data_IF_858357128896
#
_entry.id   IF_858357128896
#
_cell.length_a   1.000
_cell.length_b   1.000
_cell.length_c   1.000
_cell.angle_alpha   90.00
_cell.angle_beta   90.00
_cell.angle_gamma   90.00
#
_symmetry.space_group_name_H-M   'P 1'
#
loop_
_entity.id
_entity.type
_entity.pdbx_description
1 polymer ?
#
# COMPACT_ATOMS: atom_id res chain seq x y z
N UNK A 1 -6.92 -6.02 10.24
CA UNK A 1 -8.15 -5.63 10.82
C UNK A 1 -8.93 -6.70 11.80
N UNK A 2 -9.05 -8.23 11.28
CA UNK A 2 -9.91 -9.15 12.14
C UNK A 2 -8.99 -10.62 12.19
N UNK A 3 -8.38 -10.70 11.37
CA UNK A 3 -7.52 -12.17 11.37
C UNK A 3 -8.32 -13.03 11.05
N UNK A 4 -9.37 -12.54 10.10
CA UNK A 4 -10.21 -13.77 9.16
C UNK A 4 -9.41 -13.91 7.74
N UNK A 5 -8.69 -13.59 7.45
CA UNK A 5 -7.96 -13.45 6.20
C UNK A 5 -6.06 -14.51 5.87
N UNK A 6 -6.06 -14.76 5.04
CA UNK A 6 -4.70 -15.31 4.71
C UNK A 6 -3.50 -14.41 5.43
N UNK A 7 -3.71 -13.15 5.47
CA UNK A 7 -2.37 -11.86 6.13
C UNK A 7 -3.33 -11.26 6.59
N UNK A 8 -2.64 -10.37 8.35
CA UNK A 8 -2.82 -9.56 8.67
C UNK A 8 -3.15 -8.12 8.31
N UNK A 9 -1.32 -8.02 7.53
CA UNK A 9 -1.03 -6.74 6.79
C UNK A 9 -0.90 -6.99 5.24
N UNK A 10 -1.23 -5.74 4.51
CA UNK A 10 -0.89 -5.61 3.28
C UNK A 10 0.24 -6.15 2.80
N UNK A 11 1.47 -5.55 3.46
CA UNK A 11 2.68 -5.82 3.03
C UNK A 11 3.01 -7.26 2.87
N UNK A 12 2.57 -8.43 3.70
CA UNK A 12 2.61 -9.55 3.84
C UNK A 12 2.28 -10.35 2.76
N UNK A 13 0.94 -9.89 1.98
CA UNK A 13 0.27 -9.84 1.43
C UNK A 13 0.88 -10.15 -0.44
N UNK A 14 1.86 -8.99 -0.32
CA UNK A 14 2.46 -8.52 -1.38
C UNK A 14 3.95 -9.01 -1.50
N UNK A 15 4.53 -9.32 -0.38
CA UNK A 15 5.91 -10.40 -0.53
C UNK A 15 5.45 -11.68 -0.67
N UNK A 16 4.49 -12.14 -0.61
CA UNK A 16 3.82 -13.79 -0.50
C UNK A 16 3.66 -13.55 -2.79
N UNK A 17 3.75 -12.58 -3.15
CA UNK A 17 3.39 -12.78 -5.20
C UNK A 17 4.53 -13.11 -5.28
N UNK A 18 4.80 -14.01 -6.43
CA UNK A 18 5.91 -14.76 -7.20
C UNK A 18 6.00 -13.62 -8.07
N UNK A 19 7.56 -13.30 -7.91
CA UNK A 19 8.49 -12.98 -8.99
C UNK A 19 8.12 -12.86 -10.45
N UNK A 20 7.88 -12.03 -11.21
CA UNK A 20 8.30 -11.45 -12.53
C UNK A 20 6.65 -12.39 -12.71
N UNK A 21 5.91 -12.52 -12.31
CA UNK A 21 4.91 -13.51 -13.05
C UNK A 21 3.82 -12.64 -13.38
N UNK A 22 3.85 -13.45 -15.19
CA UNK A 22 3.24 -12.93 -16.27
C UNK A 22 1.44 -13.28 -15.84
N UNK A 23 0.95 -13.49 -14.75
CA UNK A 23 -0.42 -13.33 -14.45
C UNK A 23 -0.73 -12.36 -13.64
N UNK A 24 -2.05 -12.12 -13.80
CA UNK A 24 -2.88 -11.09 -12.49
C UNK A 24 -2.54 -11.96 -11.31
N UNK A 25 -1.79 -10.84 -10.09
CA UNK A 25 -2.68 -11.73 -8.52
C UNK A 25 -3.34 -10.62 -7.96
N UNK A 26 -3.95 -11.17 -7.60
CA UNK A 26 -5.61 -9.88 -6.55
C UNK A 26 -5.26 -10.70 -5.07
N UNK A 27 -5.03 -9.73 -4.62
CA UNK A 27 -4.90 -9.64 -3.16
C UNK A 27 -6.14 -8.46 -2.52
N UNK A 28 -7.02 -8.83 -2.37
CA UNK A 28 -7.91 -9.16 -1.54
C UNK A 28 -7.99 -7.97 -0.21
N UNK A 29 -8.49 -7.02 0.22
CA UNK A 29 -8.44 -6.32 1.38
C UNK A 29 -8.98 -5.77 2.47
N UNK A 30 -9.78 -6.71 2.98
CA UNK A 30 -10.89 -6.14 3.54
C UNK A 30 -10.60 -4.99 4.27
N UNK A 31 -11.78 -4.44 4.77
CA UNK A 31 -12.55 -3.57 5.17
C UNK A 31 -11.38 -3.20 6.81
N UNK A 32 -10.82 -1.81 7.22
CA UNK A 32 -10.47 -1.62 8.08
C UNK A 32 -8.79 -0.54 7.56
N UNK A 33 -8.29 0.06 8.88
CA UNK A 33 -6.94 0.73 8.23
C UNK A 33 -5.99 -0.16 8.97
N UNK A 34 -5.30 0.11 8.04
CA UNK A 34 -3.80 -0.87 7.48
C UNK A 34 -2.97 1.09 7.96
N UNK A 35 -2.07 0.66 9.32
CA UNK A 35 -0.99 1.30 9.58
C UNK A 35 -0.02 0.72 9.12
N UNK A 36 0.92 0.98 8.05
CA UNK A 36 2.12 0.55 7.24
C UNK A 36 2.25 0.87 5.80
N UNK A 37 3.78 1.47 5.60
CA UNK A 37 4.33 1.40 4.22
C UNK A 37 4.47 0.23 3.37
N UNK A 38 3.79 0.40 2.36
CA UNK A 38 3.70 -0.69 1.59
C UNK A 38 4.55 -0.40 0.31
N UNK A 39 5.33 -1.47 0.08
CA UNK A 39 6.32 -1.53 -1.16
C UNK A 39 6.52 -2.91 -1.98
N UNK A 40 5.79 -2.51 -3.60
CA UNK A 40 5.60 -2.99 -4.17
C UNK A 40 6.77 -2.89 -5.53
N UNK A 41 7.95 -3.63 -5.05
CA UNK A 41 9.14 -3.82 -5.49
C UNK A 41 9.14 -4.28 -6.94
N UNK A 42 10.37 -3.49 -7.81
CA UNK A 42 10.50 -3.61 -9.17
C UNK A 42 9.58 -4.93 -9.91
N UNK A 43 10.23 -6.09 -9.38
CA UNK A 43 10.00 -7.75 -9.73
C UNK A 43 8.43 -8.03 -9.15
N UNK A 44 7.72 -7.41 -8.65
CA UNK A 44 6.62 -7.82 -7.69
C UNK A 44 5.47 -7.28 -9.21
N UNK A 45 5.42 -8.15 -10.50
CA UNK A 45 4.86 -8.03 -12.03
C UNK A 45 3.53 -7.87 -11.42
N UNK A 46 2.18 -7.27 -12.11
CA UNK A 46 0.46 -7.76 -12.08
C UNK A 46 0.23 -7.83 -10.50
N UNK A 47 0.57 -7.07 -9.91
CA UNK A 47 -0.07 -6.95 -8.67
C UNK A 47 -1.76 -5.99 -8.56
N UNK A 48 -3.07 -6.85 -8.18
CA UNK A 48 -4.26 -6.14 -8.32
C UNK A 48 -4.29 -6.14 -6.90
N UNK A 49 -4.25 -4.83 -6.14
CA UNK A 49 -5.19 -4.61 -4.76
C UNK A 49 -6.50 -4.08 -5.05
N UNK A 50 -7.46 -5.05 -4.24
CA UNK A 50 -9.22 -4.82 -4.49
C UNK A 50 -9.18 -4.47 -3.08
N UNK A 51 -9.98 -3.46 -2.35
CA UNK A 51 -10.47 -3.22 -1.23
C UNK A 51 -12.26 -3.74 -1.32
N UNK A 52 -12.76 -3.25 0.10
CA UNK A 52 -14.04 -3.65 0.19
C UNK A 52 -15.17 -1.67 0.15
N UNK A 53 -14.19 -1.21 -0.50
CA UNK A 53 -14.59 0.67 -0.61
C UNK A 53 -13.71 1.64 -0.95
N UNK A 54 -13.96 2.48 -1.34
CA UNK A 54 -13.12 3.83 -1.01
C UNK A 54 -13.64 4.12 0.68
N UNK A 55 -13.02 4.42 1.46
CA UNK A 55 -12.80 5.02 2.90
C UNK A 55 -13.48 3.83 3.79
N UNK A 56 -13.66 2.68 3.31
CA UNK A 56 -13.62 1.00 4.29
C UNK A 56 -12.36 0.22 4.29
N UNK A 57 -12.14 0.49 3.10
CA UNK A 57 -10.15 -0.29 3.18
C UNK A 57 -9.26 1.06 3.05
N UNK A 58 -9.08 1.21 4.22
CA UNK A 58 -7.50 2.41 3.86
C UNK A 58 -6.62 1.69 4.33
N UNK A 59 -5.36 2.20 3.18
CA UNK A 59 -3.81 2.31 3.98
C UNK A 59 -3.10 3.73 4.13
N UNK A 60 -2.49 3.67 5.31
CA UNK A 60 -2.16 5.11 6.10
C UNK A 60 -1.26 5.00 6.48
N UNK A 61 -0.32 6.07 6.40
CA UNK A 61 1.23 6.17 6.70
C UNK A 61 1.34 7.30 7.07
N UNK A 62 2.23 7.65 8.31
CA UNK A 62 2.41 9.37 8.56
C UNK A 62 3.75 9.70 7.86
N UNK A 63 5.00 8.86 7.49
CA UNK A 63 6.10 9.30 6.63
C UNK A 63 6.23 10.86 6.13
N UNK A 64 7.44 11.58 6.62
CA UNK A 64 7.54 12.92 6.32
C UNK A 64 8.65 13.72 6.36
N UNK A 65 8.78 14.87 5.35
CA UNK A 65 10.32 15.10 5.34
C UNK A 65 10.52 15.67 6.61
N UNK A 66 10.12 15.73 7.49
CA UNK A 66 10.17 17.06 8.80
C UNK A 66 10.73 16.07 9.60
N UNK A 67 10.36 14.83 9.99
CA UNK A 67 10.58 13.73 10.62
C UNK A 67 11.61 13.20 9.42
N UNK A 68 12.64 13.51 9.40
CA UNK A 68 13.97 12.78 8.37
C UNK A 68 14.30 12.38 7.10
N UNK A 69 12.52 11.56 6.71
CA UNK A 69 12.42 11.03 5.38
C UNK A 69 12.69 12.53 3.70
N UNK A 70 13.58 11.68 3.22
CA UNK A 70 13.83 12.09 1.89
C UNK A 70 11.83 12.08 1.20
N UNK A 71 11.50 12.74 0.11
CA UNK A 71 10.23 12.67 -0.32
C UNK A 71 9.81 11.82 -0.66
N UNK A 72 10.60 11.15 -1.57
CA UNK A 72 11.01 9.58 -2.42
C UNK A 72 10.17 8.57 -1.28
N UNK A 73 10.84 8.35 0.37
CA UNK A 73 10.50 7.90 1.33
C UNK A 73 9.53 7.71 1.84
N UNK A 74 8.72 8.71 1.83
CA UNK A 74 7.54 8.86 2.48
C UNK A 74 6.14 8.39 2.20
N UNK A 75 6.47 7.84 0.76
CA UNK A 75 5.09 7.41 0.14
C UNK A 75 4.69 5.65 1.00
N UNK A 76 3.45 6.37 1.25
CA UNK A 76 2.57 5.18 2.26
C UNK A 76 2.56 3.72 1.38
N UNK A 77 2.30 4.30 -0.04
CA UNK A 77 2.21 3.02 -1.08
C UNK A 77 3.55 2.85 -2.14
N UNK A 78 4.32 2.60 -2.18
CA UNK A 78 5.09 2.78 -3.22
C UNK A 78 5.16 2.03 -4.04
N UNK A 79 5.03 1.86 -5.65
CA UNK A 79 4.62 1.13 -6.69
C UNK A 79 5.83 0.74 -7.58
N UNK A 80 6.68 0.13 -7.88
CA UNK A 80 7.87 0.21 -8.58
C UNK A 80 7.37 -0.90 -9.98
N UNK A 81 6.37 -2.26 -9.22
CA UNK A 81 6.45 -3.37 -10.10
C UNK A 81 6.00 -2.78 -11.25
N UNK A 82 5.33 -3.18 -12.58
CA UNK A 82 4.46 -3.45 -13.86
C UNK A 82 3.18 -3.68 -13.60
N UNK A 83 2.54 -3.47 -14.48
CA UNK A 83 0.94 -3.50 -14.20
C UNK A 83 0.25 -3.84 -13.13
N UNK A 84 0.93 -2.89 -12.41
CA UNK A 84 -0.16 -2.29 -11.07
C UNK A 84 -1.72 -1.86 -11.24
N UNK A 85 -2.59 -2.68 -10.57
CA UNK A 85 -3.68 -1.90 -10.57
C UNK A 85 -4.06 -1.96 -8.81
N UNK A 86 -5.20 -0.69 -8.32
CA UNK A 86 -5.56 -0.54 -7.34
C UNK A 86 -7.11 -0.05 -7.69
N UNK A 87 -8.32 -0.67 -7.06
CA UNK A 87 -9.60 -0.33 -6.80
C UNK A 87 -9.80 -0.02 -5.45
N UNK A 88 -10.98 0.37 -5.13
CA UNK A 88 -12.12 0.22 -3.97
C UNK A 88 -11.32 0.55 -2.36
N UNK A 89 -10.29 1.21 -2.66
CA UNK A 89 -9.40 1.28 -1.69
C UNK A 89 -8.94 2.73 -1.00
N UNK A 90 -8.61 3.51 -0.33
CA UNK A 90 -7.89 4.70 -0.30
C UNK A 90 -6.36 4.19 0.01
N UNK A 91 -5.52 5.56 -0.45
CA UNK A 91 -4.45 5.55 0.62
C UNK A 91 -3.82 6.46 0.68
N UNK A 92 -3.23 6.96 2.41
CA UNK A 92 -3.29 8.29 2.53
C UNK A 92 -2.20 8.84 3.61
N UNK A 93 -1.80 9.71 3.66
CA UNK A 93 -0.80 10.29 4.50
C UNK A 93 -1.27 11.23 5.48
N UNK A 94 -0.73 10.65 6.76
CA UNK A 94 -1.60 12.21 7.57
C UNK A 94 -0.93 12.68 8.65
N UNK A 95 0.38 13.01 8.19
CA UNK A 95 1.53 13.82 8.58
C UNK A 95 1.07 15.20 8.75
N UNK A 96 0.16 15.51 7.50
CA UNK A 96 0.05 17.06 7.89
C UNK A 96 0.55 18.04 7.47
N UNK A 97 -0.30 18.84 7.04
CA UNK A 97 0.59 20.27 6.46
C UNK A 97 1.92 20.73 6.81
N UNK A 98 1.90 20.66 8.37
CA UNK A 98 3.09 21.50 8.97
C UNK A 98 4.43 20.19 8.92
N UNK A 99 4.33 19.21 8.28
CA UNK A 99 5.40 18.20 8.46
C UNK A 99 6.28 18.43 6.59
N UNK A 100 5.57 19.48 5.99
CA UNK A 100 6.12 19.45 5.03
C UNK A 100 5.86 18.06 3.72
N UNK A 101 6.96 17.65 2.52
CA UNK A 101 6.23 16.40 2.06
C UNK A 101 6.35 15.08 2.73
N UNK A 102 4.42 15.09 1.87
CA UNK A 102 4.68 13.81 2.72
C UNK A 102 3.47 13.13 1.48
N UNK A 103 4.24 12.04 1.23
CA UNK A 103 3.45 10.98 -0.21
C UNK A 103 2.73 10.12 0.58
N UNK A 104 1.24 10.08 -0.41
CA UNK A 104 0.46 8.77 -0.15
C UNK A 104 0.78 7.85 -1.08
N UNK A 105 0.98 7.92 -2.72
CA UNK A 105 1.33 7.21 -3.75
C UNK A 105 2.48 7.31 -5.10
#
# INVERSE_FOLDING_TARGET
ADGSGDYTTVGAAVEAVPVESERRYVIYVKKGVYEENVEIKKKKWNVVLVGDGMGATVISGDRNFVDGWTTYRTATLAVAGKGFIARDLTVENTAGPTKHQAVAL
#
